data_IF_288184996044
#
_entry.id   IF_288184996044
#
_cell.length_a   1.000
_cell.length_b   1.000
_cell.length_c   1.000
_cell.angle_alpha   90.00
_cell.angle_beta   90.00
_cell.angle_gamma   90.00
#
_symmetry.space_group_name_H-M   'P 1'
#
loop_
_entity.id
_entity.type
_entity.pdbx_description
1 polymer ?
#
# COMPACT_ATOMS: atom_id res chain seq x y z
N UNK A 1 10.20 -16.83 4.16
CA UNK A 1 8.72 -16.90 2.64
C UNK A 1 8.28 -17.87 2.45
N UNK A 2 6.88 -17.44 3.62
CA UNK A 2 5.95 -19.36 3.55
C UNK A 2 4.42 -19.15 2.74
N UNK A 3 4.72 -19.80 1.64
CA UNK A 3 4.05 -19.99 0.61
C UNK A 3 2.89 -21.15 1.08
N UNK A 4 1.83 -19.98 0.51
CA UNK A 4 0.46 -21.25 1.20
C UNK A 4 -0.35 -21.00 -0.46
N UNK A 5 -0.55 -22.58 -0.89
CA UNK A 5 -1.21 -23.14 -1.88
C UNK A 5 -2.20 -22.98 -1.73
N UNK A 6 -3.64 -22.93 -2.07
CA UNK A 6 -5.00 -22.88 -2.10
C UNK A 6 -5.15 -23.26 -3.81
N UNK A 7 -6.31 -24.35 -3.82
CA UNK A 7 -6.81 -24.82 -4.80
C UNK A 7 -7.25 -23.71 -5.79
N UNK A 8 -7.11 -23.88 -7.41
CA UNK A 8 -7.98 -23.29 -8.59
C UNK A 8 -8.79 -23.60 -9.34
N UNK A 9 -10.13 -23.18 -9.67
CA UNK A 9 -10.91 -23.60 -11.10
C UNK A 9 -10.64 -22.27 -12.07
N UNK A 10 -10.01 -23.23 -12.96
CA UNK A 10 -9.91 -22.39 -14.60
C UNK A 10 -8.01 -22.20 -14.16
N UNK A 11 -7.17 -22.93 -14.70
CA UNK A 11 -5.91 -23.22 -14.78
C UNK A 11 -4.76 -21.91 -14.60
N UNK A 12 -5.20 -20.97 -13.87
CA UNK A 12 -4.08 -19.78 -13.30
C UNK A 12 -3.50 -20.23 -12.21
N UNK A 13 -2.51 -20.25 -11.98
CA UNK A 13 -1.42 -20.92 -10.48
C UNK A 13 -1.58 -19.16 -10.34
N UNK A 14 -2.50 -18.99 -8.87
CA UNK A 14 -2.31 -17.33 -8.18
C UNK A 14 -1.54 -18.52 -6.74
N UNK A 15 -0.40 -17.15 -6.63
CA UNK A 15 -0.07 -17.41 -5.18
C UNK A 15 -0.31 -15.96 -4.64
N UNK A 16 -0.74 -16.03 -3.39
CA UNK A 16 -0.70 -15.34 -2.41
C UNK A 16 0.43 -14.91 -1.07
N UNK A 17 1.22 -13.64 -1.30
CA UNK A 17 2.23 -13.36 -0.30
C UNK A 17 2.17 -12.56 0.41
N UNK A 18 1.92 -13.04 2.05
CA UNK A 18 2.14 -12.53 2.98
C UNK A 18 3.18 -11.55 3.46
N UNK A 19 2.72 -10.21 3.98
CA UNK A 19 4.17 -9.63 4.20
C UNK A 19 4.63 -10.07 5.75
N UNK A 20 5.54 -9.97 5.58
CA UNK A 20 6.27 -10.22 7.19
C UNK A 20 6.65 -8.86 7.53
N UNK A 21 6.00 -8.92 9.25
CA UNK A 21 6.54 -7.98 9.85
C UNK A 21 8.06 -7.74 9.63
N UNK A 22 8.19 -6.37 9.72
CA UNK A 22 7.43 -5.33 9.77
C UNK A 22 6.91 -5.05 8.66
N UNK A 23 4.88 -4.41 8.69
CA UNK A 23 4.26 -4.27 7.92
C UNK A 23 5.21 -2.83 6.72
N UNK A 24 4.96 -3.32 5.57
CA UNK A 24 5.64 -2.34 4.47
C UNK A 24 4.56 -1.50 4.11
N UNK A 25 5.37 -0.10 4.35
CA UNK A 25 4.38 0.88 3.64
C UNK A 25 4.32 1.22 2.56
N UNK A 26 3.56 2.00 1.39
CA UNK A 26 4.17 2.28 -0.29
C UNK A 26 3.43 3.68 -0.44
N UNK A 27 4.51 4.25 -1.42
CA UNK A 27 3.82 5.57 -1.86
C UNK A 27 3.44 5.33 -3.15
N UNK A 28 2.69 5.85 -3.61
CA UNK A 28 1.86 5.65 -4.80
C UNK A 28 1.60 7.00 -5.69
N UNK A 29 1.10 7.24 -6.69
CA UNK A 29 0.42 8.51 -7.03
C UNK A 29 -1.27 8.62 -8.07
N UNK A 30 -1.75 8.59 -7.08
CA UNK A 30 -3.35 8.76 -7.51
C UNK A 30 -3.50 10.28 -7.98
N UNK A 31 -4.39 10.43 -9.13
CA UNK A 31 -4.64 11.32 -9.55
C UNK A 31 -3.57 13.01 -8.99
N UNK A 32 -2.38 12.77 -9.58
CA UNK A 32 -1.31 13.39 -9.64
C UNK A 32 -0.61 14.17 -8.09
N UNK A 33 -1.28 13.36 -7.02
CA UNK A 33 -0.95 13.52 -5.63
C UNK A 33 -0.05 12.10 -5.32
N UNK A 34 0.82 12.33 -4.55
CA UNK A 34 1.59 11.32 -3.17
C UNK A 34 0.52 10.54 -2.29
N UNK A 35 0.40 9.17 -2.09
CA UNK A 35 0.03 8.82 -1.40
C UNK A 35 0.60 7.53 -0.57
N UNK A 36 -0.30 7.78 0.30
CA UNK A 36 0.49 6.42 1.00
C UNK A 36 -0.31 5.56 1.55
N UNK A 37 -0.18 4.07 1.97
CA UNK A 37 -0.91 3.01 1.91
C UNK A 37 0.62 1.56 2.50
N UNK A 38 -0.62 1.01 3.74
CA UNK A 38 -0.15 -0.39 4.27
C UNK A 38 0.23 -1.80 3.50
N UNK A 39 0.70 -2.08 3.22
CA UNK A 39 0.66 -3.85 1.75
C UNK A 39 0.12 -5.15 3.03
N UNK A 40 -1.01 -4.87 2.48
CA UNK A 40 -1.59 -6.38 3.53
C UNK A 40 -1.37 -7.59 2.85
N UNK A 41 -1.32 -7.45 1.37
CA UNK A 41 -0.95 -8.81 0.70
C UNK A 41 -0.41 -8.67 -0.58
N UNK A 42 0.26 -9.49 -1.15
CA UNK A 42 1.00 -9.75 -2.95
C UNK A 42 0.23 -10.60 -2.91
N UNK A 43 -0.03 -10.48 -4.48
CA UNK A 43 -0.60 -11.62 -5.47
C UNK A 43 0.17 -11.47 -6.03
N UNK A 44 0.52 -13.12 -7.15
CA UNK A 44 1.17 -13.55 -8.05
C UNK A 44 0.70 -14.50 -8.73
N UNK A 45 0.09 -13.93 -10.30
CA UNK A 45 -0.70 -14.66 -10.83
C UNK A 45 0.19 -15.11 -12.70
N UNK A 46 0.19 -16.41 -12.99
CA UNK A 46 0.90 -16.74 -14.31
C UNK A 46 -0.35 -16.14 -15.43
N UNK A 47 0.19 -14.88 -15.91
CA UNK A 47 -0.92 -14.41 -17.62
C UNK A 47 -1.07 -15.68 -18.12
N UNK A 48 -2.12 -15.76 -18.79
CA UNK A 48 -1.74 -16.54 -20.03
C UNK A 48 -0.80 -16.61 -20.77
N UNK A 49 -0.12 -15.57 -21.12
CA UNK A 49 1.10 -15.53 -21.79
C UNK A 49 2.28 -15.51 -21.37
N UNK A 50 2.11 -16.20 -20.35
CA UNK A 50 3.93 -16.57 -19.27
C UNK A 50 3.76 -15.08 -18.78
N UNK A 51 3.64 -13.76 -19.42
CA UNK A 51 3.81 -13.12 -17.60
C UNK A 51 3.39 -12.97 -16.53
N UNK A 52 4.48 -13.19 -15.77
CA UNK A 52 3.90 -12.78 -14.15
C UNK A 52 3.20 -11.55 -13.84
N UNK A 53 1.70 -11.67 -13.28
CA UNK A 53 1.03 -10.29 -13.16
C UNK A 53 1.13 -10.13 -11.36
N UNK A 54 1.85 -9.18 -10.61
CA UNK A 54 1.55 -8.61 -9.51
C UNK A 54 0.50 -7.55 -9.34
N UNK A 55 -0.33 -7.95 -8.09
CA UNK A 55 -1.22 -7.10 -7.81
C UNK A 55 -1.49 -7.12 -6.02
N UNK A 56 -0.89 -5.89 -5.49
CA UNK A 56 -1.03 -5.85 -4.18
C UNK A 56 -2.27 -5.04 -3.13
N UNK A 57 -2.36 -5.98 -2.71
CA UNK A 57 -3.79 -5.49 -1.70
C UNK A 57 -3.42 -4.75 -0.66
N UNK A 58 -3.55 -3.13 -0.68
CA UNK A 58 -3.48 -2.52 0.48
C UNK A 58 -4.31 -1.92 1.02
N UNK A 59 -3.95 -1.08 2.47
CA UNK A 59 -4.78 -0.39 3.28
C UNK A 59 -4.33 0.97 2.81
N UNK A 60 -5.16 1.89 2.71
CA UNK A 60 -5.01 3.42 2.43
C UNK A 60 -4.47 3.99 3.99
N UNK A 61 -3.36 4.81 3.70
CA UNK A 61 -3.24 5.51 5.21
C UNK A 61 -4.00 6.99 4.55
N UNK A 62 -4.93 7.39 5.19
CA UNK A 62 -5.18 8.75 5.04
C UNK A 62 -4.94 9.79 5.64
N UNK A 63 -4.16 10.77 5.13
CA UNK A 63 -3.54 11.61 5.98
C UNK A 63 -4.31 12.50 7.08
N UNK A 64 -4.23 12.69 8.30
CA UNK A 64 -5.38 13.44 9.50
C UNK A 64 -4.80 14.89 9.14
N UNK A 65 -3.27 15.12 8.76
CA UNK A 65 -3.02 16.84 8.67
C UNK A 65 -2.85 17.60 7.36
N UNK A 66 -3.56 16.96 6.04
CA UNK A 66 -3.07 17.69 4.60
C UNK A 66 -3.70 18.72 4.55
N UNK A 67 -2.88 19.66 4.75
CA UNK A 67 -3.62 21.18 4.18
C UNK A 67 -4.59 21.51 5.14
N UNK A 68 -5.12 20.98 6.24
CA UNK A 68 -6.13 21.50 6.87
C UNK A 68 -5.72 22.19 7.96
N UNK A 69 -6.49 23.73 8.39
CA UNK A 69 -6.20 24.49 9.46
C UNK A 69 -6.69 24.53 10.25
N UNK A 70 -6.69 23.12 11.09
CA UNK A 70 -7.01 22.41 12.51
C UNK A 70 -5.81 21.32 12.86
N UNK A 71 -4.75 21.57 12.37
CA UNK A 71 -3.08 20.88 12.95
C UNK A 71 -2.99 21.81 14.12
N UNK A 72 -2.63 20.91 15.31
CA UNK A 72 -2.80 21.18 16.83
C UNK A 72 -2.16 22.10 17.04
N UNK A 73 -0.91 22.99 15.97
CA UNK A 73 -0.40 24.25 16.39
C UNK A 73 0.04 24.51 14.47
N UNK A 74 0.47 25.74 14.19
CA UNK A 74 1.37 25.94 13.14
C UNK A 74 2.62 25.22 13.41
N UNK A 75 3.19 25.01 14.57
CA UNK A 75 4.51 24.51 14.92
C UNK A 75 4.43 23.15 13.99
N UNK A 76 3.44 22.28 14.85
CA UNK A 76 3.47 20.65 14.24
C UNK A 76 3.32 20.38 13.04
N UNK A 77 2.54 21.73 12.19
CA UNK A 77 2.44 21.33 10.76
C UNK A 77 4.29 21.72 10.16
N UNK A 78 4.76 22.48 10.65
CA UNK A 78 5.73 22.77 10.47
C UNK A 78 7.26 21.62 10.65
N UNK A 79 6.83 21.37 11.86
CA UNK A 79 7.50 20.01 11.87
C UNK A 79 7.18 18.92 10.81
N UNK A 80 6.18 18.51 10.47
CA UNK A 80 6.03 17.57 10.01
C UNK A 80 6.49 17.88 8.19
N UNK A 81 6.09 19.03 7.91
CA UNK A 81 6.83 19.47 6.94
C UNK A 81 8.53 19.24 6.43
N UNK A 82 9.29 19.69 8.03
CA UNK A 82 10.71 19.87 7.56
C UNK A 82 11.42 18.33 8.49
N UNK A 83 10.43 17.24 8.27
CA UNK A 83 10.55 15.86 8.53
C UNK A 83 10.26 15.12 7.65
N UNK A 84 9.66 15.13 6.71
CA UNK A 84 8.63 14.65 5.18
C UNK A 84 7.99 13.69 5.78
N UNK A 85 7.44 13.82 7.13
CA UNK A 85 6.52 12.84 7.86
C UNK A 85 5.06 13.00 7.55
N UNK A 86 4.46 11.91 7.20
CA UNK A 86 3.01 12.08 7.01
C UNK A 86 2.03 11.54 8.23
N UNK A 87 1.49 11.78 9.02
CA UNK A 87 0.60 11.35 10.38
C UNK A 87 -0.58 11.32 9.86
N UNK A 88 -1.21 10.14 9.73
CA UNK A 88 -2.45 9.48 8.90
C UNK A 88 -2.69 8.07 9.10
N UNK A 89 -4.20 8.03 9.43
CA UNK A 89 -4.99 6.67 10.25
C UNK A 89 -5.21 5.61 8.74
N UNK A 90 -4.66 4.60 9.31
CA UNK A 90 -4.66 3.31 8.55
C UNK A 90 -6.36 2.55 8.37
N UNK A 91 -7.08 2.79 6.46
CA UNK A 91 -8.15 2.86 6.30
C UNK A 91 -8.34 1.14 6.96
N UNK A 92 -9.70 0.97 7.09
CA UNK A 92 -10.38 -0.33 7.40
C UNK A 92 -10.67 -1.48 6.79
N UNK A 93 -10.50 -2.35 7.25
CA UNK A 93 -10.89 -4.03 5.92
C UNK A 93 -11.67 -3.22 4.61
N UNK A 94 -12.76 -2.54 5.08
CA UNK A 94 -14.11 -2.37 4.20
C UNK A 94 -13.17 -1.11 2.91
N UNK A 95 -11.71 -0.27 3.68
CA UNK A 95 -11.07 0.37 2.10
C UNK A 95 -9.89 -0.01 1.80
N UNK A 96 -9.62 -1.30 1.60
CA UNK A 96 -8.86 -2.19 1.04
C UNK A 96 -8.93 -1.93 -0.22
N UNK A 97 -7.45 -1.54 -0.96
CA UNK A 97 -8.35 -1.71 -2.47
C UNK A 97 -6.97 -2.66 -3.41
N UNK A 98 -6.50 -2.85 -4.55
CA UNK A 98 -5.73 -3.78 -5.41
C UNK A 98 -4.72 -2.06 -5.82
N UNK A 99 -3.49 -2.19 -5.79
CA UNK A 99 -2.55 -1.46 -6.91
C UNK A 99 -1.68 -2.05 -7.49
N UNK A 100 -1.56 -1.51 -8.75
CA UNK A 100 -0.50 -2.08 -9.77
C UNK A 100 0.99 -1.92 -8.98
N UNK A 101 1.94 -2.63 -9.67
CA UNK A 101 3.43 -2.53 -9.11
C UNK A 101 4.09 -1.40 -9.59
N UNK A 102 3.59 -1.33 -10.99
CA UNK A 102 3.60 0.11 -11.58
C UNK A 102 3.27 1.74 -11.10
N UNK A 103 2.54 1.15 -10.26
CA UNK A 103 1.88 2.60 -9.44
C UNK A 103 2.28 2.83 -7.96
N UNK A 104 3.64 1.78 -7.66
CA UNK A 104 4.40 2.03 -6.45
C UNK A 104 5.29 3.05 -6.86
N UNK A 105 5.74 3.96 -6.18
CA UNK A 105 7.20 4.81 -6.50
C UNK A 105 8.00 4.47 -5.25
N UNK A 106 7.34 3.78 -4.15
CA UNK A 106 8.63 3.94 -2.98
C UNK A 106 8.13 2.64 -2.20
N UNK A 107 8.82 1.92 -1.51
CA UNK A 107 8.64 0.83 -0.46
C UNK A 107 9.63 0.92 1.00
N UNK A 108 8.82 1.38 2.21
CA UNK A 108 9.73 1.50 3.09
C UNK A 108 8.85 0.44 4.63
N UNK A 109 9.74 -0.19 5.04
CA UNK A 109 9.19 -1.01 6.13
C UNK A 109 9.01 -0.13 7.30
N UNK A 110 8.01 0.12 8.14
CA UNK A 110 7.13 0.36 8.84
C UNK A 110 7.44 -0.35 10.73
#
# INVERSE_FOLDING_TARGET
>A
MLVQNHHVEWGLKGFIVLPLAPNNCVCYVQGGCRRYAIVKQIYMSDAPFGKVEWAVLVSPIRDRFGKFLTVPSKNFGWMLYLLQVVVGEIGGDQDLFFLSIDDITSVAAY
#
